data_IF_130761904904
#
_entry.id   IF_130761904904
#
_cell.length_a   1.000
_cell.length_b   1.000
_cell.length_c   1.000
_cell.angle_alpha   90.00
_cell.angle_beta   90.00
_cell.angle_gamma   90.00
#
_symmetry.space_group_name_H-M   'P 1'
#
loop_
_entity.id
_entity.type
_entity.pdbx_description
1 polymer ?
#
# COMPACT_ATOMS: atom_id res chain seq x y z
N UNK A 1 -6.00 -28.45 25.65
CA UNK A 1 -7.19 -28.48 25.04
C UNK A 1 -7.76 -27.26 26.21
N UNK A 2 -8.38 -25.95 25.12
CA UNK A 2 -9.59 -25.24 25.68
C UNK A 2 -10.58 -24.58 24.36
N UNK A 3 -11.55 -25.55 25.43
CA UNK A 3 -13.02 -24.90 24.35
C UNK A 3 -13.53 -23.81 24.94
N UNK A 4 -14.03 -22.91 24.25
CA UNK A 4 -15.08 -21.69 25.03
C UNK A 4 -15.57 -20.66 23.28
N UNK A 5 -16.66 -21.85 22.84
CA UNK A 5 -17.85 -21.32 22.92
C UNK A 5 -18.54 -19.99 22.38
N UNK A 6 -18.76 -20.18 21.32
CA UNK A 6 -19.31 -18.86 20.37
C UNK A 6 -20.75 -18.38 20.67
N UNK A 7 -20.93 -17.03 21.03
CA UNK A 7 -22.51 -17.14 20.66
C UNK A 7 -23.08 -16.63 18.90
N UNK A 8 -24.06 -17.52 18.79
CA UNK A 8 -24.56 -17.79 18.05
C UNK A 8 -25.88 -16.23 18.69
N UNK A 9 -25.79 -15.24 17.51
CA UNK A 9 -27.19 -14.12 17.80
C UNK A 9 -27.59 -13.46 16.57
N UNK A 10 -28.42 -14.35 16.03
CA UNK A 10 -29.42 -13.87 14.79
C UNK A 10 -30.21 -12.45 15.25
N UNK A 11 -30.21 -11.83 14.08
CA UNK A 11 -31.67 -10.70 14.53
C UNK A 11 -31.34 -9.73 13.50
N UNK A 12 -32.24 -10.00 12.11
CA UNK A 12 -32.18 -9.37 11.14
C UNK A 12 -33.41 -8.01 11.28
N UNK A 13 -33.00 -6.64 10.80
CA UNK A 13 -33.97 -5.97 10.69
C UNK A 13 -33.85 -5.62 8.74
N UNK A 14 -34.53 -6.34 7.85
CA UNK A 14 -35.09 -4.95 6.51
C UNK A 14 -35.60 -3.76 6.97
N UNK A 15 -35.23 -2.47 6.61
CA UNK A 15 -36.04 -1.56 6.41
C UNK A 15 -35.87 -1.19 5.04
N UNK A 16 -37.09 -1.27 4.64
CA UNK A 16 -38.26 -1.18 3.52
C UNK A 16 -38.85 -0.11 3.38
N UNK A 17 -38.69 1.26 3.37
CA UNK A 17 -40.31 2.72 3.27
C UNK A 17 -39.99 3.39 2.15
N UNK A 18 -40.65 3.49 1.80
CA UNK A 18 -41.46 4.67 0.78
C UNK A 18 -40.78 5.99 1.49
N UNK A 19 -41.14 6.70 -0.17
CA UNK A 19 -40.38 8.28 -0.11
C UNK A 19 -40.45 8.37 -1.45
N UNK A 20 -41.04 8.26 -2.51
CA UNK A 20 -41.03 9.14 -4.06
C UNK A 20 -41.49 10.25 -3.70
N UNK A 21 -41.23 11.30 -3.18
CA UNK A 21 -41.66 12.70 -3.72
C UNK A 21 -40.52 13.43 -4.84
N UNK A 22 -41.52 13.23 -5.89
CA UNK A 22 -40.89 14.22 -6.92
C UNK A 22 -40.71 15.82 -7.10
N UNK A 23 -39.48 15.52 -7.80
CA UNK A 23 -39.02 17.60 -7.36
C UNK A 23 -39.72 18.06 -8.95
N UNK A 24 -40.25 19.04 -8.97
CA UNK A 24 -40.95 19.53 -10.60
C UNK A 24 -39.61 19.91 -11.19
N UNK A 25 -39.72 19.42 -12.40
CA UNK A 25 -39.82 20.08 -13.61
C UNK A 25 -39.68 21.43 -13.27
N UNK A 26 -38.21 21.86 -14.50
CA UNK A 26 -38.33 23.14 -14.93
C UNK A 26 -37.68 24.33 -14.65
N UNK A 27 -36.14 24.40 -14.85
CA UNK A 27 -35.58 25.04 -15.00
C UNK A 27 -33.69 25.06 -15.87
N UNK A 28 -34.19 25.35 -17.03
CA UNK A 28 -32.75 25.17 -17.56
C UNK A 28 -32.32 26.72 -17.13
N UNK A 29 -30.99 26.35 -16.50
CA UNK A 29 -30.08 27.29 -16.21
C UNK A 29 -29.70 27.66 -18.00
N UNK A 30 -30.35 29.14 -18.28
CA UNK A 30 -29.69 30.01 -19.50
C UNK A 30 -28.19 30.02 -19.55
N UNK A 31 -27.41 29.15 -20.33
CA UNK A 31 -25.75 29.52 -19.94
C UNK A 31 -25.50 30.89 -21.25
N UNK A 32 -25.51 31.82 -20.77
CA UNK A 32 -25.03 33.27 -20.80
C UNK A 32 -24.58 33.55 -19.18
N UNK A 33 -23.07 33.02 -19.53
CA UNK A 33 -22.13 33.70 -19.24
C UNK A 33 -20.72 33.44 -19.71
N UNK A 34 -20.20 33.48 -20.65
CA UNK A 34 -18.52 33.17 -21.05
C UNK A 34 -17.61 33.63 -19.88
N UNK A 35 -17.44 32.13 -18.75
CA UNK A 35 -16.56 31.99 -17.94
C UNK A 35 -15.02 32.69 -18.64
N UNK A 36 -14.59 33.95 -18.55
CA UNK A 36 -13.28 34.28 -18.92
C UNK A 36 -11.87 33.39 -17.74
N UNK A 37 -11.60 31.76 -18.03
CA UNK A 37 -10.92 31.29 -17.49
C UNK A 37 -9.35 32.11 -17.42
N UNK A 38 -9.01 32.91 -16.38
CA UNK A 38 -8.25 33.65 -16.73
C UNK A 38 -7.16 32.24 -15.93
N UNK A 39 -6.33 31.76 -16.81
CA UNK A 39 -5.04 31.24 -16.93
C UNK A 39 -3.85 31.40 -16.28
N UNK A 40 -4.42 31.80 -14.81
CA UNK A 40 -2.49 32.26 -13.39
C UNK A 40 -3.22 30.88 -12.55
N UNK A 41 -4.07 29.50 -12.73
CA UNK A 41 -3.61 28.62 -12.11
C UNK A 41 -1.98 28.04 -12.70
N UNK A 42 -1.34 28.79 -11.62
CA UNK A 42 0.12 27.64 -11.25
C UNK A 42 -0.30 26.24 -10.87
N UNK A 43 -0.79 25.44 -11.99
CA UNK A 43 -1.04 24.17 -11.02
C UNK A 43 0.24 23.73 -10.40
N UNK A 44 0.56 23.67 -8.80
CA UNK A 44 1.61 23.57 -8.09
C UNK A 44 2.05 22.16 -8.84
N UNK A 45 3.58 22.26 -9.13
CA UNK A 45 3.98 21.39 -9.48
C UNK A 45 4.08 19.95 -8.71
N UNK A 46 3.47 18.85 -8.52
CA UNK A 46 3.71 17.76 -8.69
C UNK A 46 4.89 17.27 -7.31
N UNK A 47 5.26 17.19 -6.64
CA UNK A 47 6.66 16.70 -6.00
C UNK A 47 6.81 15.56 -6.96
N UNK A 48 8.37 15.68 -7.64
CA UNK A 48 8.95 15.16 -8.06
C UNK A 48 9.17 13.74 -7.11
N UNK A 49 8.97 12.39 -7.88
CA UNK A 49 9.12 11.22 -7.07
C UNK A 49 11.31 11.31 -6.99
N UNK A 50 11.35 10.96 -5.91
CA UNK A 50 12.98 10.59 -6.28
C UNK A 50 13.79 9.66 -7.26
N UNK A 51 14.25 9.65 -8.44
CA UNK A 51 14.89 9.06 -9.21
C UNK A 51 15.40 7.69 -8.12
N UNK A 52 14.94 6.71 -9.33
CA UNK A 52 15.26 5.01 -9.04
C UNK A 52 16.18 4.95 -8.73
N UNK A 53 16.86 4.99 -7.44
CA UNK A 53 18.24 3.81 -6.97
C UNK A 53 18.94 2.74 -8.37
N UNK A 54 19.99 2.68 -8.49
CA UNK A 54 20.47 1.49 -9.12
C UNK A 54 20.11 0.18 -8.58
N UNK A 55 19.67 -0.90 -9.12
CA UNK A 55 19.07 -2.19 -8.51
C UNK A 55 20.27 -2.75 -7.68
N UNK A 56 21.13 -2.92 -8.22
CA UNK A 56 22.46 -3.71 -7.62
C UNK A 56 22.81 -3.00 -6.31
N UNK A 57 22.58 -1.49 -6.11
CA UNK A 57 23.19 -0.68 -4.78
C UNK A 57 22.16 -1.41 -3.98
N UNK A 58 20.70 -0.84 -4.54
CA UNK A 58 19.29 -1.07 -3.48
C UNK A 58 19.30 -2.79 -2.73
N UNK A 59 20.20 -3.81 -3.58
CA UNK A 59 20.00 -5.19 -3.34
C UNK A 59 21.02 -4.92 -1.67
N UNK A 60 22.43 -4.66 -2.16
CA UNK A 60 23.65 -4.47 -1.30
C UNK A 60 22.96 -3.92 -0.19
N UNK A 61 21.92 -2.82 -0.07
CA UNK A 61 21.49 -2.14 0.96
C UNK A 61 20.71 -2.95 2.08
N UNK A 62 19.45 -3.85 1.44
CA UNK A 62 19.09 -4.41 1.96
C UNK A 62 19.77 -5.98 2.42
N UNK A 63 21.13 -5.95 2.12
CA UNK A 63 21.64 -7.25 2.47
C UNK A 63 22.35 -6.43 3.85
N UNK A 64 22.88 -5.68 3.23
CA UNK A 64 23.89 -5.04 4.68
C UNK A 64 22.74 -4.63 6.10
N UNK A 65 21.40 -4.05 5.90
CA UNK A 65 20.82 -4.13 6.62
C UNK A 65 19.69 -5.41 7.01
N UNK A 66 20.18 -6.60 6.74
CA UNK A 66 19.49 -7.99 7.32
C UNK A 66 20.81 -8.03 8.10
N UNK A 67 22.20 -8.27 7.43
CA UNK A 67 23.51 -8.48 8.76
C UNK A 67 23.46 -7.48 9.98
N UNK A 68 22.65 -6.30 9.46
CA UNK A 68 22.88 -5.35 10.78
C UNK A 68 21.90 -5.54 11.57
N UNK A 69 20.69 -6.14 11.32
CA UNK A 69 19.65 -6.91 12.31
C UNK A 69 20.17 -8.34 12.77
N UNK A 70 20.94 -9.16 12.20
CA UNK A 70 22.10 -9.98 13.25
C UNK A 70 20.93 -11.60 13.44
N UNK A 71 19.65 -11.41 12.70
CA UNK A 71 18.55 -12.29 12.96
C UNK A 71 18.91 -13.22 11.77
N UNK A 72 18.02 -14.32 12.48
CA UNK A 72 17.60 -15.47 10.94
C UNK A 72 16.89 -14.79 10.48
N UNK A 73 15.71 -14.33 11.11
CA UNK A 73 14.74 -13.90 9.86
C UNK A 73 14.93 -13.23 9.12
N UNK A 74 15.77 -12.11 9.44
CA UNK A 74 16.29 -10.72 9.00
C UNK A 74 17.04 -11.75 7.45
N UNK A 75 18.08 -12.52 7.49
CA UNK A 75 18.80 -12.96 6.57
C UNK A 75 17.72 -13.93 5.48
N UNK A 76 16.50 -14.86 6.25
CA UNK A 76 15.98 -15.57 5.60
C UNK A 76 14.83 -14.50 4.84
N UNK A 77 13.96 -13.46 5.01
CA UNK A 77 13.62 -12.80 4.33
C UNK A 77 14.10 -12.21 3.00
N UNK A 78 15.81 -11.57 3.27
CA UNK A 78 16.87 -11.31 2.53
C UNK A 78 16.90 -12.04 1.42
N UNK A 79 17.01 -13.91 1.66
CA UNK A 79 17.36 -14.87 0.52
C UNK A 79 15.56 -15.10 0.01
N UNK A 80 14.45 -14.61 0.74
CA UNK A 80 13.18 -14.80 0.30
C UNK A 80 13.30 -14.28 -1.50
N UNK A 81 14.00 -12.31 -1.13
CA UNK A 81 13.26 -11.51 -2.25
C UNK A 81 14.28 -11.84 -3.24
N UNK A 82 15.73 -11.82 -3.01
CA UNK A 82 17.07 -12.18 -3.83
C UNK A 82 17.35 -13.41 -3.86
N UNK A 83 16.90 -14.26 -3.72
CA UNK A 83 17.61 -15.82 -3.62
C UNK A 83 18.13 -16.32 -4.87
N UNK A 84 18.43 -15.51 -6.21
CA UNK A 84 18.84 -15.70 -7.46
C UNK A 84 20.17 -14.58 -7.11
N UNK A 85 20.59 -13.65 -6.09
CA UNK A 85 21.41 -12.69 -6.22
C UNK A 85 22.97 -13.31 -5.78
N UNK A 86 23.96 -12.93 -5.93
CA UNK A 86 25.24 -13.76 -5.79
C UNK A 86 25.38 -13.37 -4.24
N UNK A 87 24.88 -12.48 -3.44
CA UNK A 87 24.49 -12.03 -2.07
C UNK A 87 23.80 -12.99 -1.32
N UNK A 88 22.94 -13.54 -2.04
CA UNK A 88 22.10 -15.18 -1.77
C UNK A 88 23.18 -16.00 -1.05
N UNK A 89 23.96 -16.13 -1.51
CA UNK A 89 25.11 -17.39 -0.90
C UNK A 89 25.35 -16.58 0.43
N UNK A 90 25.80 -15.71 0.55
CA UNK A 90 26.56 -15.19 1.68
C UNK A 90 25.43 -15.09 2.81
N UNK A 91 24.36 -14.64 2.43
CA UNK A 91 22.89 -14.24 3.45
C UNK A 91 22.71 -16.26 4.33
N UNK A 92 23.03 -17.15 2.95
CA UNK A 92 22.98 -18.39 3.57
C UNK A 92 23.93 -19.03 4.32
N UNK A 93 24.91 -18.24 4.18
CA UNK A 93 26.32 -18.77 4.97
C UNK A 93 26.17 -18.42 6.23
N UNK A 94 25.87 -16.93 6.27
CA UNK A 94 25.70 -16.13 7.70
C UNK A 94 24.48 -17.37 8.91
N UNK A 95 23.30 -17.15 7.91
CA UNK A 95 22.27 -18.36 8.33
C UNK A 95 22.66 -19.19 9.03
N UNK A 96 23.97 -19.80 8.46
CA UNK A 96 24.28 -21.34 9.09
C UNK A 96 25.02 -20.99 10.26
N UNK A 97 25.96 -20.11 10.07
CA UNK A 97 26.41 -19.79 11.45
C UNK A 97 26.42 -19.06 12.45
N UNK A 98 24.74 -18.62 12.45
CA UNK A 98 23.30 -18.57 13.88
C UNK A 98 23.01 -19.21 13.65
N UNK A 99 23.03 -20.51 13.12
CA UNK A 99 22.23 -21.60 13.84
C UNK A 99 22.90 -22.67 14.43
N UNK A 100 24.23 -22.37 14.62
CA UNK A 100 25.17 -23.64 15.62
C UNK A 100 25.37 -22.46 17.06
#
# INVERSE_FOLDING_TARGET
MQRRLLPAGLFGVLVALAGLTQHPSGGLPVMVEKAKADDRGKAGRAPAMPMARDPAVAVAEEYEAALSKGTREALELFIARHGDDPLAEKARAELKRLSR
#
